data_IF_644470216972
#
_entry.id   IF_644470216972
#
_cell.length_a   1.000
_cell.length_b   1.000
_cell.length_c   1.000
_cell.angle_alpha   90.00
_cell.angle_beta   90.00
_cell.angle_gamma   90.00
#
_symmetry.space_group_name_H-M   'P 1'
#
loop_
_entity.id
_entity.type
_entity.pdbx_description
1 polymer ?
#
# COMPACT_ATOMS: atom_id res chain seq x y z
N UNK A 1 1.35 -12.23 -15.05
CA UNK A 1 0.38 -13.13 -14.96
C UNK A 1 1.42 -13.26 -13.57
N UNK A 2 0.32 -13.56 -11.93
CA UNK A 2 0.95 -13.87 -10.87
C UNK A 2 0.66 -15.14 -10.38
N UNK A 3 1.90 -15.90 -10.43
CA UNK A 3 1.79 -17.74 -10.63
C UNK A 3 2.35 -17.69 -9.66
N UNK A 4 1.97 -18.83 -8.55
CA UNK A 4 3.09 -19.44 -6.86
C UNK A 4 2.63 -20.65 -7.25
N UNK A 5 4.25 -21.28 -7.21
CA UNK A 5 3.75 -23.23 -7.47
C UNK A 5 4.84 -23.25 -6.34
N UNK A 6 4.13 -24.34 -5.88
CA UNK A 6 4.14 -25.33 -4.67
C UNK A 6 5.63 -25.69 -4.73
N UNK A 7 5.95 -25.71 -3.85
CA UNK A 7 8.02 -26.22 -3.91
C UNK A 7 7.77 -27.90 -3.29
N UNK A 8 9.09 -28.62 -3.22
CA UNK A 8 9.08 -29.97 -2.98
C UNK A 8 9.19 -29.75 -1.28
N UNK A 9 8.24 -30.38 -0.63
CA UNK A 9 8.36 -30.57 1.08
C UNK A 9 7.59 -29.17 1.56
N UNK A 10 7.28 -28.41 0.61
CA UNK A 10 6.14 -26.89 1.66
C UNK A 10 5.08 -27.60 2.06
N UNK A 11 4.70 -27.15 3.38
CA UNK A 11 3.65 -26.99 3.72
C UNK A 11 2.64 -26.39 3.08
N UNK A 12 1.27 -25.84 2.93
CA UNK A 12 0.32 -25.87 2.00
C UNK A 12 -0.25 -24.59 2.77
N UNK A 13 0.29 -24.33 4.42
CA UNK A 13 0.34 -22.91 4.70
C UNK A 13 0.93 -21.81 4.84
N UNK A 14 2.52 -22.43 4.25
CA UNK A 14 3.52 -21.51 3.60
C UNK A 14 3.41 -20.81 2.47
N UNK A 15 2.79 -21.49 1.32
CA UNK A 15 1.97 -21.75 -0.39
C UNK A 15 1.31 -20.67 0.11
N UNK A 16 0.41 -20.69 0.73
CA UNK A 16 -0.48 -19.50 0.82
C UNK A 16 -0.14 -17.79 1.74
N UNK A 17 0.77 -18.12 2.27
CA UNK A 17 1.43 -17.01 2.70
C UNK A 17 1.93 -16.32 1.79
N UNK A 18 3.11 -17.16 1.17
CA UNK A 18 3.63 -16.32 -0.16
C UNK A 18 2.84 -15.74 -1.05
N UNK A 19 1.41 -16.58 -1.42
CA UNK A 19 0.65 -16.06 -2.65
C UNK A 19 0.11 -14.72 -1.94
N UNK A 20 -0.76 -14.61 -0.50
CA UNK A 20 -1.01 -13.51 0.29
C UNK A 20 0.26 -12.42 -0.20
N UNK A 21 1.51 -13.15 0.34
CA UNK A 21 2.28 -11.53 -0.28
C UNK A 21 2.83 -10.95 -1.64
N UNK A 22 2.44 -11.84 -2.15
CA UNK A 22 2.93 -11.66 -3.69
C UNK A 22 1.49 -10.18 -4.31
N UNK A 23 0.69 -11.17 -3.67
CA UNK A 23 -0.85 -10.39 -3.80
C UNK A 23 -0.54 -8.90 -3.58
N UNK A 24 -0.53 -8.57 -2.19
CA UNK A 24 0.18 -7.67 -1.49
C UNK A 24 0.94 -6.68 -2.12
N UNK A 25 2.72 -7.11 -2.54
CA UNK A 25 2.89 -6.57 -2.99
C UNK A 25 3.30 -6.38 -4.70
N UNK A 26 2.43 -6.99 -5.40
CA UNK A 26 2.10 -6.58 -6.62
C UNK A 26 1.08 -5.53 -6.79
N UNK A 27 0.30 -5.03 -5.56
CA UNK A 27 -0.56 -3.83 -5.67
C UNK A 27 -1.75 -4.17 -6.41
N UNK A 28 -2.20 -5.29 -7.42
CA UNK A 28 -3.39 -5.07 -8.02
C UNK A 28 -4.43 -5.05 -7.33
N UNK A 29 -4.87 -5.06 -6.41
CA UNK A 29 -5.82 -4.85 -5.79
C UNK A 29 -6.48 -3.51 -5.34
N UNK A 30 -4.90 -3.03 -4.86
CA UNK A 30 -5.31 -1.41 -4.84
C UNK A 30 -5.19 -0.33 -6.22
N UNK A 31 -5.03 -1.26 -7.22
CA UNK A 31 -4.79 -0.88 -8.65
C UNK A 31 -6.53 -0.92 -9.04
N UNK A 32 -6.96 -2.20 -8.81
CA UNK A 32 -8.16 -2.57 -9.28
C UNK A 32 -9.14 -1.19 -8.49
N UNK A 33 -9.17 -1.07 -7.11
CA UNK A 33 -9.72 -0.73 -6.17
C UNK A 33 -10.15 1.10 -6.92
N UNK A 34 -8.61 1.53 -7.29
CA UNK A 34 -8.38 2.92 -7.94
C UNK A 34 -8.74 2.97 -9.21
N UNK A 35 -9.08 1.91 -10.10
CA UNK A 35 -9.70 1.79 -11.32
C UNK A 35 -11.29 1.48 -11.43
N UNK A 36 -11.67 1.31 -10.69
CA UNK A 36 -13.16 0.58 -10.35
C UNK A 36 -14.07 2.13 -10.60
N UNK A 37 -13.86 3.13 -10.45
CA UNK A 37 -14.78 4.21 -10.84
C UNK A 37 -13.78 5.54 -11.65
N UNK A 38 -14.53 6.16 -12.24
CA UNK A 38 -14.10 7.49 -13.19
C UNK A 38 -13.60 8.20 -12.15
N UNK A 39 -12.01 9.10 -12.05
CA UNK A 39 -12.52 9.92 -11.61
C UNK A 39 -12.01 11.24 -12.21
N UNK A 40 -12.58 12.64 -11.58
CA UNK A 40 -11.92 13.62 -12.21
C UNK A 40 -10.76 14.17 -12.09
N UNK A 41 -9.89 15.29 -12.72
CA UNK A 41 -8.68 15.61 -13.04
C UNK A 41 -9.04 16.64 -11.33
N UNK A 42 -7.53 16.02 -10.58
CA UNK A 42 -7.24 17.31 -9.44
C UNK A 42 -6.90 18.62 -9.76
N UNK A 43 -8.11 19.82 -9.51
CA UNK A 43 -7.53 20.98 -9.60
C UNK A 43 -6.50 21.31 -8.55
N UNK A 44 -5.45 22.79 -8.95
CA UNK A 44 -4.50 23.23 -8.17
C UNK A 44 -4.39 23.21 -6.96
N UNK A 45 -5.64 23.65 -6.49
CA UNK A 45 -5.74 24.03 -4.68
C UNK A 45 -5.99 22.42 -4.05
N UNK A 46 -6.38 21.26 -4.06
CA UNK A 46 -6.76 20.01 -3.76
C UNK A 46 -5.30 19.66 -3.94
N UNK A 47 -3.93 19.84 -5.48
CA UNK A 47 -3.21 19.37 -5.06
C UNK A 47 -2.08 19.54 -3.98
N UNK A 48 -2.17 21.23 -3.84
CA UNK A 48 -1.80 21.94 -2.71
C UNK A 48 -2.38 21.50 -1.27
N UNK A 49 -3.18 21.51 -1.37
CA UNK A 49 -3.41 20.91 -0.04
C UNK A 49 -2.93 19.31 0.39
N UNK A 50 -3.18 18.35 -0.43
CA UNK A 50 -2.65 17.13 -0.66
C UNK A 50 -1.02 17.18 -0.17
N UNK A 51 -0.64 18.08 -0.57
CA UNK A 51 0.92 18.11 -0.17
C UNK A 51 1.17 19.12 1.07
N UNK A 52 0.65 19.83 1.78
CA UNK A 52 0.29 20.01 2.77
C UNK A 52 0.32 19.52 3.85
N UNK A 53 -0.98 18.18 4.10
CA UNK A 53 -1.33 17.29 4.43
C UNK A 53 -0.21 16.20 4.89
N UNK A 54 0.38 15.95 3.45
CA UNK A 54 1.96 14.88 3.56
C UNK A 54 3.04 15.56 4.50
N UNK A 55 3.17 17.18 4.71
CA UNK A 55 4.13 17.32 5.20
C UNK A 55 3.95 17.46 6.71
N UNK A 56 2.73 17.56 7.03
CA UNK A 56 2.19 17.53 8.64
C UNK A 56 2.39 16.23 8.87
N UNK A 57 1.68 15.26 8.23
CA UNK A 57 1.98 13.82 8.42
C UNK A 57 3.51 13.52 8.99
N UNK A 58 4.11 14.05 8.01
CA UNK A 58 5.67 13.84 8.19
C UNK A 58 6.20 13.91 9.91
N UNK A 59 5.57 15.19 10.11
CA UNK A 59 6.03 15.90 11.00
C UNK A 59 5.65 15.29 12.09
N UNK A 60 4.20 15.33 12.11
CA UNK A 60 3.72 14.45 13.45
C UNK A 60 4.67 12.92 13.60
N UNK A 61 5.17 12.40 12.69
CA UNK A 61 5.64 10.49 12.78
C UNK A 61 6.81 11.04 13.24
N UNK A 62 7.63 12.12 12.92
CA UNK A 62 8.74 12.58 13.43
C UNK A 62 8.86 12.55 14.74
N UNK A 63 7.75 13.34 15.14
CA UNK A 63 7.22 14.09 17.23
C UNK A 63 6.84 12.43 17.39
N UNK A 64 6.33 11.95 17.30
CA UNK A 64 5.89 10.45 17.74
C UNK A 64 6.96 9.25 17.39
N UNK A 65 8.32 9.50 16.88
CA UNK A 65 9.63 8.74 16.79
C UNK A 65 10.24 9.29 17.79
N UNK A 66 10.24 10.66 18.11
CA UNK A 66 11.01 11.22 19.31
C UNK A 66 10.37 11.00 20.57
N UNK A 67 9.11 10.66 20.74
CA UNK A 67 8.32 10.70 22.00
C UNK A 67 8.59 9.05 22.30
N UNK A 68 9.02 8.33 21.62
CA UNK A 68 8.80 7.16 21.75
C UNK A 68 7.56 5.93 21.22
N UNK A 69 6.75 6.49 20.61
CA UNK A 69 5.34 5.69 20.56
C UNK A 69 5.28 5.11 19.34
N UNK A 70 6.54 4.84 19.25
CA UNK A 70 6.35 3.36 17.83
C UNK A 70 8.01 2.57 18.06
#
# INVERSE_FOLDING_TARGET
MMEVRKKEGEAVNSLIFRFIKKVQQSGILRETKKRRFHTRPVNRLKRKLSALHREEKKREREIAKKLGEF
#
